data_IF_520428705345
#
_entry.id   IF_520428705345
#
_cell.length_a   1.000
_cell.length_b   1.000
_cell.length_c   1.000
_cell.angle_alpha   90.00
_cell.angle_beta   90.00
_cell.angle_gamma   90.00
#
_symmetry.space_group_name_H-M   'P 1'
#
loop_
_entity.id
_entity.type
_entity.pdbx_description
1 polymer ?
#
# COMPACT_ATOMS: atom_id res chain seq x y z
N UNK A 1 -6.62 22.82 5.30
CA UNK A 1 -7.42 22.29 3.84
C UNK A 1 -7.15 20.77 3.71
N UNK A 2 -5.50 20.07 4.04
CA UNK A 2 -5.72 18.71 3.78
C UNK A 2 -6.21 17.92 4.89
N UNK A 3 -6.54 18.48 6.18
CA UNK A 3 -7.52 17.59 7.43
C UNK A 3 -9.13 17.27 6.84
N UNK A 4 -9.19 18.98 6.13
CA UNK A 4 -10.98 18.63 5.92
C UNK A 4 -10.98 17.47 4.29
N UNK A 5 -10.30 17.80 3.40
CA UNK A 5 -10.61 16.19 2.25
C UNK A 5 -11.00 15.09 3.01
N UNK A 6 -10.01 14.85 3.52
CA UNK A 6 -10.00 13.34 4.06
C UNK A 6 -10.97 13.02 5.02
N UNK A 7 -11.46 13.95 5.85
CA UNK A 7 -12.98 14.23 6.42
C UNK A 7 -14.16 14.25 6.04
N UNK A 8 -14.11 14.92 4.83
CA UNK A 8 -15.09 15.02 3.55
C UNK A 8 -15.22 13.82 2.88
N UNK A 9 -14.50 13.21 3.21
CA UNK A 9 -14.77 11.76 2.55
C UNK A 9 -15.18 10.35 3.39
N UNK A 10 -15.25 10.87 4.74
CA UNK A 10 -16.04 10.43 6.08
C UNK A 10 -14.66 9.06 6.47
N UNK A 11 -13.31 9.13 5.69
CA UNK A 11 -12.24 8.59 6.59
C UNK A 11 -11.65 9.53 7.64
N UNK A 12 -11.57 8.26 8.73
CA UNK A 12 -10.90 8.74 9.99
C UNK A 12 -9.30 8.41 10.03
N UNK A 13 -8.93 9.30 9.88
CA UNK A 13 -7.45 9.65 10.37
C UNK A 13 -7.48 11.01 11.31
N UNK A 14 -6.63 10.23 12.17
CA UNK A 14 -6.18 11.03 13.38
C UNK A 14 -5.20 12.38 13.07
N UNK A 15 -4.95 13.19 14.13
CA UNK A 15 -3.83 14.10 13.59
C UNK A 15 -2.36 13.67 13.46
N UNK A 16 -1.78 12.32 13.89
CA UNK A 16 -0.64 11.88 13.92
C UNK A 16 -0.47 11.51 12.56
N UNK A 17 -1.82 11.02 12.33
CA UNK A 17 -2.08 10.23 10.39
C UNK A 17 -1.88 11.38 9.60
N UNK A 18 -1.88 12.55 9.82
CA UNK A 18 -1.98 13.39 8.94
C UNK A 18 -0.54 13.91 8.87
N UNK A 19 0.46 14.29 10.07
CA UNK A 19 1.20 14.61 10.22
C UNK A 19 2.73 13.05 9.51
N UNK A 20 2.00 12.19 9.67
CA UNK A 20 3.04 11.36 9.00
C UNK A 20 2.84 11.56 7.42
N UNK A 21 1.72 11.71 6.69
CA UNK A 21 1.15 11.65 5.47
C UNK A 21 2.11 12.82 5.06
N UNK A 22 2.02 14.07 5.56
CA UNK A 22 2.83 15.14 5.60
C UNK A 22 4.27 15.08 5.39
N UNK A 23 4.89 13.85 6.05
CA UNK A 23 6.36 13.88 6.45
C UNK A 23 6.30 12.97 5.15
N UNK A 24 6.00 11.98 4.94
CA UNK A 24 5.93 11.01 3.79
C UNK A 24 5.68 11.95 2.37
N UNK A 25 5.01 12.65 2.11
CA UNK A 25 5.00 13.47 0.89
C UNK A 25 6.32 14.76 0.87
N UNK A 26 6.97 15.23 1.79
CA UNK A 26 8.06 15.43 2.08
C UNK A 26 9.29 14.36 0.84
N UNK A 27 9.42 13.24 2.12
CA UNK A 27 10.33 12.74 1.19
C UNK A 27 10.33 12.01 0.37
N UNK A 28 8.92 11.73 -0.60
CA UNK A 28 8.90 11.72 -1.42
C UNK A 28 9.42 12.23 -2.93
N UNK A 29 9.06 13.57 -2.24
CA UNK A 29 9.66 14.54 -3.20
C UNK A 29 10.76 14.70 -3.15
N UNK A 30 11.94 14.68 -1.73
CA UNK A 30 12.85 14.70 -2.20
C UNK A 30 14.10 13.36 -2.73
N UNK A 31 13.18 12.36 -2.26
CA UNK A 31 13.54 10.68 -3.15
C UNK A 31 13.46 10.85 -4.78
N UNK A 32 12.43 11.25 -4.83
CA UNK A 32 11.78 11.43 -6.53
C UNK A 32 13.19 12.33 -7.67
N UNK A 33 13.73 13.31 -6.93
CA UNK A 33 14.51 13.82 -7.04
C UNK A 33 15.92 12.81 -7.81
N UNK A 34 15.56 12.07 -6.92
CA UNK A 34 17.20 10.92 -7.89
C UNK A 34 16.64 10.11 -8.02
N UNK A 35 15.26 9.34 -7.81
CA UNK A 35 14.71 7.92 -8.48
C UNK A 35 13.36 8.12 -8.90
N UNK A 36 13.09 8.14 -10.32
CA UNK A 36 11.85 8.06 -10.96
C UNK A 36 10.89 7.45 -10.17
N UNK A 37 10.31 7.73 -8.66
CA UNK A 37 9.14 6.99 -8.22
C UNK A 37 7.72 6.88 -8.48
N UNK A 38 7.49 8.83 -8.80
CA UNK A 38 6.47 8.71 -9.03
C UNK A 38 6.27 9.99 -9.97
N UNK A 39 5.19 9.91 -10.84
CA UNK A 39 5.12 11.33 -12.06
C UNK A 39 4.24 12.21 -11.38
N UNK A 40 4.06 12.05 -10.30
CA UNK A 40 2.85 12.92 -9.49
C UNK A 40 3.36 13.56 -8.20
N UNK A 41 4.37 14.95 -8.61
CA UNK A 41 5.31 16.14 -7.42
C UNK A 41 4.57 17.04 -6.79
N UNK A 42 3.15 17.45 -7.48
CA UNK A 42 2.74 18.74 -6.90
C UNK A 42 1.83 18.39 -5.58
N UNK A 43 1.71 18.73 -4.62
CA UNK A 43 1.10 18.21 -3.36
C UNK A 43 -0.26 18.22 -3.31
N UNK A 44 -1.39 18.82 -4.14
CA UNK A 44 -2.28 18.07 -4.32
C UNK A 44 -2.75 17.03 -5.06
N UNK A 45 -1.86 16.66 -6.25
CA UNK A 45 -1.76 15.38 -6.54
C UNK A 45 -1.31 13.98 -5.51
N UNK A 46 -0.76 14.44 -4.92
CA UNK A 46 0.15 13.77 -3.89
C UNK A 46 -0.89 13.37 -2.82
N UNK A 47 -1.46 14.37 -2.47
CA UNK A 47 -2.83 14.20 -1.52
C UNK A 47 -3.90 12.94 -2.09
N UNK A 48 -4.54 13.29 -3.50
CA UNK A 48 -5.49 13.36 -4.20
C UNK A 48 -5.08 11.82 -4.77
N UNK A 49 -4.27 11.27 -5.49
CA UNK A 49 -4.12 10.00 -6.38
C UNK A 49 -3.15 9.51 -5.58
N UNK A 50 -2.36 9.55 -4.79
CA UNK A 50 -1.51 8.82 -3.99
C UNK A 50 -2.19 8.91 -2.65
N UNK A 51 -2.17 9.20 -1.81
CA UNK A 51 -3.06 8.98 -0.31
C UNK A 51 -4.08 8.53 -0.09
N UNK A 52 -5.29 9.81 -0.57
CA UNK A 52 -6.51 9.43 -0.69
C UNK A 52 -7.13 8.53 -0.71
N UNK A 53 -6.67 7.68 -2.57
CA UNK A 53 -6.70 6.66 -3.62
C UNK A 53 -6.43 5.76 -2.79
N UNK A 54 -5.21 5.64 -2.53
CA UNK A 54 -4.49 4.33 -1.00
C UNK A 54 -5.42 4.29 -0.31
N UNK A 55 -5.98 4.89 0.77
CA UNK A 55 -7.13 4.70 1.93
C UNK A 55 -8.30 4.35 1.54
N UNK A 56 -8.98 4.88 -0.09
CA UNK A 56 -10.23 4.71 0.24
C UNK A 56 -10.94 3.40 0.25
N UNK A 57 -9.65 2.17 -0.14
CA UNK A 57 -10.38 0.88 -0.04
C UNK A 57 -10.86 0.54 1.47
N UNK A 58 -10.39 1.00 2.71
CA UNK A 58 -11.09 1.15 3.86
C UNK A 58 -12.62 1.39 4.38
N UNK A 59 -12.96 2.08 3.01
CA UNK A 59 -14.72 2.24 3.00
C UNK A 59 -15.38 1.08 2.39
N UNK A 60 -14.54 0.21 1.78
CA UNK A 60 -15.54 -0.82 1.03
C UNK A 60 -15.23 -2.20 1.25
N UNK A 61 -13.79 -2.49 1.99
CA UNK A 61 -13.54 -3.54 2.38
C UNK A 61 -12.96 -3.86 3.90
N UNK A 62 -13.93 -4.66 5.16
CA UNK A 62 -13.75 -4.73 6.34
C UNK A 62 -12.19 -5.71 6.20
N UNK A 63 -11.43 -4.77 6.88
CA UNK A 63 -9.93 -4.73 7.20
C UNK A 63 -10.34 -5.33 8.77
N UNK A 64 -9.74 -6.37 9.62
CA UNK A 64 -9.48 -6.78 10.65
C UNK A 64 -8.80 -6.05 11.30
N UNK A 65 -9.23 -6.53 12.73
CA UNK A 65 -7.85 -5.71 13.85
C UNK A 65 -6.79 -6.55 13.89
N UNK A 66 -5.47 -5.83 13.07
CA UNK A 66 -4.15 -6.24 13.68
C UNK A 66 -4.26 -7.27 12.09
N UNK A 67 -4.78 -7.46 11.17
CA UNK A 67 -4.83 -8.04 10.09
C UNK A 67 -3.30 -7.78 9.52
N UNK A 68 -2.71 -9.14 8.71
CA UNK A 68 -1.70 -9.25 7.99
C UNK A 68 -1.81 -8.93 6.45
N UNK A 69 -1.05 -7.65 5.98
CA UNK A 69 -1.38 -7.50 5.02
C UNK A 69 0.02 -7.29 3.80
N UNK A 70 -0.18 -7.72 2.78
CA UNK A 70 1.01 -7.53 1.64
C UNK A 70 0.54 -6.43 0.38
N UNK A 71 1.29 -5.66 0.26
CA UNK A 71 1.50 -4.62 -0.93
C UNK A 71 2.58 -5.27 -2.08
N UNK A 72 1.89 -5.57 -2.71
CA UNK A 72 2.56 -6.32 -3.71
C UNK A 72 3.08 -5.43 -4.96
N UNK A 73 4.75 -5.33 -5.26
CA UNK A 73 5.01 -4.27 -6.52
C UNK A 73 4.91 -2.86 -5.67
N UNK A 74 4.99 -2.94 -4.42
CA UNK A 74 4.94 -1.23 -3.50
C UNK A 74 5.44 -0.55 -4.38
N UNK A 75 5.74 -0.47 -4.83
CA UNK A 75 6.68 0.82 -5.85
C UNK A 75 7.63 1.92 -4.26
N UNK A 76 6.56 3.01 -4.69
CA UNK A 76 6.57 4.28 -3.49
C UNK A 76 5.92 4.16 -2.33
N UNK A 77 5.73 3.02 -2.30
CA UNK A 77 4.62 2.79 -0.84
C UNK A 77 2.91 2.98 -1.05
N UNK A 78 2.35 2.64 -2.42
CA UNK A 78 1.15 3.00 -2.23
C UNK A 78 0.33 1.36 -2.88
N UNK A 79 -0.10 0.86 -2.28
CA UNK A 79 -1.18 1.12 -1.61
C UNK A 79 -0.97 1.26 -0.31
N UNK A 80 0.13 0.54 0.00
CA UNK A 80 0.53 -0.35 1.65
C UNK A 80 0.64 0.57 2.78
N UNK A 81 1.65 1.58 2.44
CA UNK A 81 2.47 2.32 3.21
C UNK A 81 1.35 3.44 3.83
N UNK A 82 0.26 4.31 3.01
CA UNK A 82 -0.70 5.09 3.22
C UNK A 82 -1.65 4.31 4.25
N UNK A 83 -2.49 2.74 4.44
CA UNK A 83 -2.96 2.15 4.55
C UNK A 83 -2.40 1.83 6.21
N UNK A 84 -0.99 1.53 6.42
CA UNK A 84 -0.33 1.68 7.38
C UNK A 84 -0.68 2.72 8.20
N UNK A 85 0.10 3.77 7.65
CA UNK A 85 -0.45 5.38 8.38
C UNK A 85 -2.15 5.53 8.97
N UNK A 86 -2.90 4.73 8.23
CA UNK A 86 -4.29 5.50 8.74
C UNK A 86 -4.52 4.01 9.50
N UNK A 87 -3.90 3.21 9.31
CA UNK A 87 -4.38 1.63 10.20
C UNK A 87 -2.99 0.70 11.14
N UNK A 88 -2.79 1.53 11.93
CA UNK A 88 -1.16 1.45 12.40
C UNK A 88 -0.96 -0.01 13.18
N UNK A 89 -2.13 -0.26 13.58
CA UNK A 89 -2.28 -2.20 13.82
C UNK A 89 -2.52 -3.30 12.91
N UNK A 90 -2.00 -2.27 11.16
CA UNK A 90 -1.95 -3.97 10.63
C UNK A 90 -0.42 -4.17 10.47
N UNK A 91 -0.51 -5.39 10.52
CA UNK A 91 0.90 -5.86 9.89
C UNK A 91 1.37 -6.21 8.67
N UNK A 92 1.95 -5.20 7.82
CA UNK A 92 2.59 -4.70 6.69
C UNK A 92 3.44 -5.50 6.05
N UNK A 93 3.05 -6.04 5.17
CA UNK A 93 4.53 -6.62 4.10
C UNK A 93 4.49 -5.43 3.07
N UNK A 94 5.80 -4.78 2.51
CA UNK A 94 5.99 -4.49 1.33
C UNK A 94 6.81 -5.32 0.58
N UNK A 95 6.15 -5.73 -0.39
CA UNK A 95 7.19 -6.70 -1.53
C UNK A 95 7.78 -5.98 -2.92
N UNK A 96 8.73 -5.94 -3.10
CA UNK A 96 9.07 -5.39 -4.10
C UNK A 96 10.48 -5.75 -4.76
N UNK A 97 10.76 -5.93 -6.34
CA UNK A 97 11.38 -6.06 -7.08
C UNK A 97 12.88 -5.39 -7.37
N UNK A 98 12.47 -4.14 -7.19
CA UNK A 98 13.64 -3.01 -6.81
C UNK A 98 14.14 -2.69 -5.21
N UNK A 99 15.30 -3.08 -4.95
CA UNK A 99 16.07 -2.81 -3.91
C UNK A 99 15.92 -1.57 -3.17
N UNK A 100 16.33 -0.45 -4.17
CA UNK A 100 16.11 1.20 -4.26
C UNK A 100 14.82 1.96 -3.55
N UNK A 101 13.66 0.96 -4.04
CA UNK A 101 12.33 1.54 -3.48
C UNK A 101 12.36 1.14 -2.06
N UNK A 102 12.79 -0.31 -1.38
CA UNK A 102 12.85 -0.89 -0.46
C UNK A 102 13.76 0.19 0.59
N UNK A 103 15.20 0.78 0.17
CA UNK A 103 15.61 1.72 0.74
C UNK A 103 14.84 3.02 1.06
N UNK A 104 14.18 3.40 -0.10
CA UNK A 104 13.31 4.42 0.45
C UNK A 104 12.14 4.52 1.24
N UNK A 105 11.69 3.27 1.19
CA UNK A 105 10.40 2.92 2.17
C UNK A 105 11.29 2.97 3.80
N UNK A 106 12.38 2.18 3.97
CA UNK A 106 12.88 2.45 5.36
C UNK A 106 13.05 3.79 5.89
N UNK A 107 13.35 4.66 4.95
CA UNK A 107 13.50 5.91 5.01
C UNK A 107 11.81 6.42 5.59
N UNK A 108 11.42 6.41 5.11
CA UNK A 108 9.96 7.21 5.14
C UNK A 108 9.23 5.97 6.68
N UNK A 109 9.32 4.64 6.45
CA UNK A 109 8.75 4.24 7.90
C UNK A 109 9.40 4.78 9.16
N UNK A 110 11.26 4.60 8.82
CA UNK A 110 11.90 5.33 10.22
C UNK A 110 11.57 6.48 10.51
N UNK A 111 11.04 7.73 9.79
CA UNK A 111 11.10 9.08 9.81
C UNK A 111 9.14 8.98 9.83
N UNK A 112 8.36 8.11 9.80
CA UNK A 112 7.46 8.10 10.09
C UNK A 112 6.70 7.66 12.13
N UNK A 113 7.96 6.57 12.20
CA UNK A 113 7.77 6.38 13.38
C UNK A 113 6.90 4.83 13.15
N UNK A 114 7.15 4.23 12.00
CA UNK A 114 6.37 2.83 11.79
C UNK A 114 7.26 1.56 11.36
N UNK A 115 6.61 0.86 11.82
CA UNK A 115 7.51 -0.90 11.04
C UNK A 115 6.69 -1.39 10.38
N UNK A 116 6.93 -1.65 9.25
CA UNK A 116 6.69 -2.73 8.39
C UNK A 116 7.48 -4.02 7.70
N UNK A 117 7.48 -5.08 7.46
CA UNK A 117 8.08 -5.89 6.33
C UNK A 117 8.64 -5.48 5.15
N UNK A 118 9.78 -5.44 4.52
CA UNK A 118 10.29 -5.19 3.70
C UNK A 118 10.90 -5.89 3.10
N UNK A 119 10.19 -6.76 1.83
CA UNK A 119 10.50 -7.73 1.05
C UNK A 119 11.44 -7.66 -0.79
N UNK A 120 12.45 -7.58 -0.70
CA UNK A 120 13.26 -7.26 -1.73
C UNK A 120 12.88 -8.73 -2.35
N UNK A 121 12.27 -9.31 -3.06
CA UNK A 121 11.96 -10.34 -4.55
C UNK A 121 11.16 -10.43 -5.09
N UNK A 122 11.23 -11.07 -6.80
CA UNK A 122 9.91 -10.89 -7.63
C UNK A 122 8.65 -11.77 -6.73
N UNK A 123 7.46 -11.10 -7.45
CA UNK A 123 6.16 -11.66 -6.58
C UNK A 123 5.84 -13.53 -6.96
N UNK A 124 6.53 -13.78 -8.42
CA UNK A 124 5.98 -14.93 -8.92
C UNK A 124 7.18 -15.99 -8.17
N UNK A 125 7.95 -15.73 -7.37
CA UNK A 125 9.07 -16.46 -6.60
C UNK A 125 8.77 -16.54 -5.53
N UNK A 126 8.40 -15.12 -4.56
CA UNK A 126 7.82 -15.10 -2.95
C UNK A 126 6.49 -15.84 -3.25
N UNK A 127 5.50 -15.84 -3.77
CA UNK A 127 4.22 -16.44 -4.00
C UNK A 127 4.46 -17.76 -3.93
N UNK A 128 6.06 -18.92 -3.76
CA UNK A 128 6.01 -20.13 -3.63
C UNK A 128 6.67 -20.21 -2.60
N UNK A 129 7.30 -19.12 -1.69
CA UNK A 129 7.84 -19.45 -0.34
C UNK A 129 6.56 -19.79 0.72
N UNK A 130 6.55 -20.72 1.69
CA UNK A 130 5.62 -21.03 2.40
C UNK A 130 5.74 -19.72 3.44
N UNK A 131 6.44 -19.49 3.74
CA UNK A 131 6.51 -18.15 4.74
C UNK A 131 5.26 -16.82 4.21
N UNK A 132 5.35 -16.82 3.19
CA UNK A 132 4.30 -15.69 2.52
C UNK A 132 3.08 -16.28 1.88
N UNK A 133 3.22 -17.28 1.42
CA UNK A 133 2.07 -18.39 0.93
C UNK A 133 0.83 -18.19 1.42
N UNK A 134 -0.33 -17.75 1.10
CA UNK A 134 -1.57 -18.03 1.78
C UNK A 134 -1.83 -17.92 3.51
N UNK A 135 -0.87 -16.71 3.64
CA UNK A 135 -0.43 -16.24 5.42
C UNK A 135 -0.83 -14.85 5.42
N UNK A 136 -1.91 -13.92 3.87
CA UNK A 136 -2.01 -12.99 4.51
C UNK A 136 -4.01 -12.85 4.18
N UNK A 137 -4.34 -11.55 5.18
CA UNK A 137 -5.94 -11.77 5.36
C UNK A 137 -6.01 -10.95 4.13
N UNK A 138 -4.95 -9.95 3.87
CA UNK A 138 -5.34 -8.63 2.38
C UNK A 138 -4.12 -8.66 1.45
N UNK A 139 -4.03 -9.17 0.16
CA UNK A 139 -2.96 -8.31 -0.22
C UNK A 139 -3.65 -6.94 -1.04
N UNK A 140 -2.72 -6.74 -1.34
CA UNK A 140 -3.09 -5.29 -2.28
C UNK A 140 -1.68 -4.73 -3.48
N UNK A 141 -2.19 -4.67 -4.35
CA UNK A 141 -1.41 -4.12 -5.54
C UNK A 141 -2.13 -2.66 -6.65
N UNK A 142 -1.23 -1.86 -6.61
CA UNK A 142 -1.60 -0.86 -8.03
C UNK A 142 -0.55 -0.69 -8.99
N UNK A 143 -0.89 -0.74 -9.96
CA UNK A 143 -0.59 -0.29 -11.24
C UNK A 143 0.76 -1.21 -11.63
N UNK A 144 0.57 -2.34 -11.46
CA UNK A 144 1.48 -3.55 -11.37
C UNK A 144 2.04 -4.12 -12.74
N UNK A 145 0.72 -4.97 -13.33
CA UNK A 145 0.01 -5.63 -14.32
C UNK A 145 -1.11 -5.58 -14.36
N UNK A 146 -1.57 -6.16 -16.27
CA UNK A 146 -3.09 -5.94 -16.66
C UNK A 146 -3.60 -7.04 -15.53
N UNK A 147 -4.97 -7.41 -15.17
CA UNK A 147 -5.41 -7.59 -13.91
C UNK A 147 -5.05 -9.22 -14.01
N UNK A 148 -5.33 -9.93 -15.16
CA UNK A 148 -5.20 -11.23 -15.23
C UNK A 148 -3.93 -11.36 -14.64
N UNK A 149 -2.43 -11.32 -14.87
CA UNK A 149 -1.14 -11.50 -14.61
C UNK A 149 -1.33 -10.62 -13.22
N UNK A 150 -1.96 -9.42 -12.67
CA UNK A 150 -2.01 -9.07 -11.32
C UNK A 150 -2.41 -10.50 -10.18
N UNK A 151 -3.98 -10.53 -10.79
CA UNK A 151 -4.33 -12.21 -9.83
C UNK A 151 -3.30 -13.27 -10.05
N UNK A 152 -2.43 -13.24 -10.54
CA UNK A 152 -1.19 -14.54 -10.43
C UNK A 152 -0.47 -14.14 -9.58
N UNK A 153 -0.10 -12.87 -9.23
CA UNK A 153 0.99 -12.48 -8.54
C UNK A 153 0.42 -12.45 -7.03
N UNK A 154 -0.79 -11.84 -7.02
CA UNK A 154 -1.34 -11.28 -5.28
C UNK A 154 -1.94 -12.65 -4.84
N UNK A 155 -2.80 -13.50 -5.67
CA UNK A 155 -3.84 -14.67 -5.24
C UNK A 155 -2.86 -15.65 -4.33
N UNK A 156 -1.97 -16.03 -4.41
CA UNK A 156 -1.00 -16.51 -4.07
C UNK A 156 -0.54 -16.49 -2.42
N UNK A 157 -0.45 -15.12 -1.93
CA UNK A 157 -0.44 -14.73 -0.84
C UNK A 157 -1.92 -14.71 0.22
N UNK A 158 -2.81 -14.54 -0.55
CA UNK A 158 -4.34 -14.69 0.54
C UNK A 158 -4.57 -16.12 0.82
N UNK A 159 -4.89 -15.93 2.06
CA UNK A 159 -5.40 -17.33 2.78
C UNK A 159 -6.80 -17.31 2.52
N UNK A 160 -7.34 -18.67 2.73
CA UNK A 160 -8.82 -18.65 2.45
C UNK A 160 -9.66 -17.78 3.10
N UNK A 161 -10.66 -17.37 2.39
CA UNK A 161 -11.03 -15.91 3.06
C UNK A 161 -11.01 -15.22 3.13
N UNK A 162 -9.74 -14.82 2.49
CA UNK A 162 -9.20 -13.41 2.65
C UNK A 162 -9.15 -12.76 1.27
N UNK A 163 -8.80 -11.65 0.89
CA UNK A 163 -9.23 -10.80 -0.04
C UNK A 163 -7.97 -10.18 -1.16
N UNK A 164 -7.80 -10.10 -2.11
CA UNK A 164 -7.03 -9.45 -2.44
C UNK A 164 -7.70 -7.97 -3.21
N UNK A 165 -7.52 -6.77 -2.76
CA UNK A 165 -7.61 -5.82 -3.53
C UNK A 165 -6.41 -5.22 -4.31
N UNK A 166 -7.02 -5.34 -5.89
CA UNK A 166 -6.35 -4.46 -7.04
C UNK A 166 -7.01 -3.27 -7.28
N UNK A 167 -5.85 -2.38 -7.34
CA UNK A 167 -6.10 -0.70 -7.26
C UNK A 167 -6.31 -0.43 -8.61
N UNK A 168 -6.79 -0.31 -9.54
CA UNK A 168 -7.02 0.64 -10.71
C UNK A 168 -6.96 2.09 -10.85
N UNK A 169 -5.94 2.60 -10.78
CA UNK A 169 -6.32 4.52 -10.81
C UNK A 169 -7.68 5.07 -10.52
N UNK A 170 -8.03 5.47 -11.30
CA UNK A 170 -9.38 6.77 -11.54
C UNK A 170 -10.36 5.61 -12.02
N UNK A 171 -10.04 4.07 -12.14
CA UNK A 171 -11.65 2.96 -12.33
C UNK A 171 -11.84 2.56 -11.81
N UNK A 172 -11.55 2.91 -10.00
CA UNK A 172 -11.81 1.96 -8.84
C UNK A 172 -11.16 1.21 -8.93
N UNK A 173 -11.44 0.37 -7.63
CA UNK A 173 -10.62 -0.78 -6.65
C UNK A 173 -11.78 -2.09 -7.07
N UNK A 174 -11.05 -3.03 -7.47
CA UNK A 174 -11.14 -4.34 -7.62
C UNK A 174 -11.54 -5.23 -6.69
N UNK A 175 -12.51 -5.67 -5.83
CA UNK A 175 -12.04 -6.71 -5.30
C UNK A 175 -12.22 -8.43 -5.39
N UNK A 176 -11.34 -9.32 -4.93
CA UNK A 176 -11.66 -10.39 -5.02
C UNK A 176 -11.33 -11.08 -3.97
N UNK A 177 -12.15 -12.42 -3.76
CA UNK A 177 -12.09 -12.90 -2.33
C UNK A 177 -11.72 -14.25 -2.95
N UNK A 178 -10.84 -15.19 -2.17
CA UNK A 178 -10.19 -16.21 -2.04
C UNK A 178 -11.69 -17.24 -1.81
N UNK A 179 -12.32 -18.48 -2.70
CA UNK A 179 -13.08 -18.91 -2.06
C UNK A 179 -12.61 -19.93 -1.28
N UNK A 180 -13.39 -20.55 -0.32
CA UNK A 180 -13.21 -21.44 0.74
C UNK A 180 -13.08 -22.87 -0.25
#
# INVERSE_FOLDING_TARGET
QRQMCIRDRNIAVDGYAVQRLDLYAQRLVAWNEKMNLTGITDPDGILEKHFIDSIEPLRFVEIPRNARVIDVGTGAGFPGLPLLIARPDLDLTLADSLHKRLVFLKDVLHGCGLVAERVHERAEILGKDPDYREQYDIATARAVAPLPVLCEYCLPFVKVGGTFCAMKGAKGCLLYTSPS
#
